data_IF_395364775557
#
_entry.id   IF_395364775557
#
_cell.length_a   1.000
_cell.length_b   1.000
_cell.length_c   1.000
_cell.angle_alpha   90.00
_cell.angle_beta   90.00
_cell.angle_gamma   90.00
#
_symmetry.space_group_name_H-M   'P 1'
#
loop_
_entity.id
_entity.type
_entity.pdbx_description
1 polymer ?
#
# COMPACT_ATOMS: atom_id res chain seq x y z
N UNK A 1 32.40 -30.24 -50.27
CA UNK A 1 31.75 -31.19 -50.90
C UNK A 1 30.64 -31.45 -49.95
N UNK A 2 29.51 -30.29 -49.54
CA UNK A 2 28.01 -31.01 -49.33
C UNK A 2 27.08 -29.88 -48.98
N UNK A 3 25.92 -29.54 -50.07
CA UNK A 3 25.07 -28.80 -50.72
C UNK A 3 23.98 -28.54 -49.48
N UNK A 4 24.51 -26.93 -49.20
CA UNK A 4 22.71 -26.48 -48.45
C UNK A 4 21.16 -26.63 -49.84
N UNK A 5 20.80 -27.69 -49.30
CA UNK A 5 19.34 -27.44 -49.99
C UNK A 5 18.00 -26.43 -49.61
N UNK A 6 17.62 -25.37 -50.37
CA UNK A 6 16.86 -24.30 -50.28
C UNK A 6 15.51 -25.05 -50.06
N UNK A 7 15.00 -24.71 -48.99
CA UNK A 7 13.28 -24.75 -49.18
C UNK A 7 12.42 -23.80 -49.49
N UNK A 8 11.91 -23.88 -50.97
CA UNK A 8 10.65 -22.86 -51.11
C UNK A 8 9.65 -23.32 -50.49
N UNK A 9 8.69 -22.53 -49.85
CA UNK A 9 7.52 -22.86 -49.12
C UNK A 9 6.77 -22.23 -50.20
N UNK A 10 5.43 -22.89 -51.25
CA UNK A 10 4.59 -21.91 -51.64
C UNK A 10 3.10 -21.92 -51.05
N UNK A 11 2.92 -20.32 -50.64
CA UNK A 11 1.90 -20.10 -50.35
C UNK A 11 0.80 -20.59 -50.93
N UNK A 12 -0.30 -21.27 -50.96
CA UNK A 12 -1.66 -21.62 -51.58
C UNK A 12 -2.41 -20.29 -50.82
N UNK A 13 -2.71 -19.72 -51.27
CA UNK A 13 -4.16 -18.94 -50.82
C UNK A 13 -5.31 -19.49 -50.69
N UNK A 14 -5.92 -20.22 -49.87
CA UNK A 14 -7.37 -20.74 -49.35
C UNK A 14 -8.16 -19.35 -49.58
N UNK A 15 -8.95 -18.70 -49.84
CA UNK A 15 -9.75 -17.74 -50.07
C UNK A 15 -10.87 -18.49 -48.41
N UNK A 16 -10.70 -17.96 -47.60
CA UNK A 16 -11.62 -18.28 -46.24
C UNK A 16 -12.67 -17.76 -46.44
N UNK A 17 -13.89 -17.52 -47.06
CA UNK A 17 -15.14 -16.65 -46.87
C UNK A 17 -15.47 -16.27 -45.36
N UNK A 18 -15.33 -15.01 -45.33
CA UNK A 18 -15.72 -14.21 -43.55
C UNK A 18 -17.05 -14.78 -43.34
N UNK A 19 -17.54 -15.24 -42.23
CA UNK A 19 -19.03 -15.67 -42.13
C UNK A 19 -19.36 -14.50 -41.49
N UNK A 20 -20.48 -13.91 -42.26
CA UNK A 20 -21.74 -13.10 -41.92
C UNK A 20 -22.33 -13.59 -41.36
N UNK A 21 -22.08 -13.18 -40.08
CA UNK A 21 -22.96 -13.60 -38.49
C UNK A 21 -22.37 -12.32 -37.19
N UNK A 22 -22.95 -10.94 -37.85
CA UNK A 22 -23.00 -10.38 -36.55
C UNK A 22 -23.61 -10.32 -35.56
N UNK A 23 -23.01 -11.17 -34.65
CA UNK A 23 -23.37 -11.01 -33.30
C UNK A 23 -23.18 -9.24 -32.73
N UNK A 24 -23.83 -8.45 -33.06
CA UNK A 24 -23.99 -7.14 -32.43
C UNK A 24 -24.33 -7.72 -30.94
N UNK A 25 -23.24 -7.69 -30.07
CA UNK A 25 -22.80 -7.40 -28.72
C UNK A 25 -23.73 -6.31 -28.31
N UNK A 26 -24.88 -7.59 -27.96
CA UNK A 26 -26.30 -6.07 -27.48
C UNK A 26 -25.47 -5.97 -25.84
N UNK A 27 -25.00 -4.50 -25.87
CA UNK A 27 -24.37 -3.83 -24.77
C UNK A 27 -25.23 -3.84 -23.74
N UNK A 28 -25.57 -4.95 -22.87
CA UNK A 28 -26.98 -4.71 -21.54
C UNK A 28 -26.36 -3.64 -21.07
N UNK A 29 -27.04 -2.73 -20.58
CA UNK A 29 -27.31 -1.67 -20.13
C UNK A 29 -27.15 -1.93 -18.52
N UNK A 30 -26.17 -1.45 -18.12
CA UNK A 30 -26.38 -2.14 -16.62
C UNK A 30 -27.47 -1.94 -15.77
N UNK A 31 -27.81 -2.26 -15.02
CA UNK A 31 -29.14 -2.45 -14.15
C UNK A 31 -28.82 -1.09 -13.04
N UNK A 32 -30.44 -0.04 -12.94
CA UNK A 32 -29.75 1.03 -12.40
C UNK A 32 -30.46 0.90 -11.05
N UNK A 33 -30.62 1.18 -10.30
CA UNK A 33 -31.15 1.07 -8.50
C UNK A 33 -32.33 0.40 -8.37
N UNK A 34 -32.71 -0.43 -7.69
CA UNK A 34 -34.12 -1.60 -7.30
C UNK A 34 -34.62 -0.33 -6.62
N UNK A 35 -35.95 -0.50 -6.55
CA UNK A 35 -36.92 0.61 -5.72
C UNK A 35 -36.27 0.79 -4.48
N UNK A 36 -36.11 -0.43 -3.60
CA UNK A 36 -35.93 -0.11 -1.95
C UNK A 36 -34.46 1.00 -2.32
N UNK A 37 -33.38 0.59 -3.10
CA UNK A 37 -32.33 1.39 -2.94
C UNK A 37 -32.51 2.57 -3.83
N UNK A 38 -33.37 3.08 -4.72
CA UNK A 38 -33.57 4.18 -4.97
C UNK A 38 -34.51 4.87 -3.58
N UNK A 39 -35.32 4.42 -3.00
CA UNK A 39 -36.10 4.95 -1.84
C UNK A 39 -35.38 5.17 -0.52
N UNK A 40 -34.41 4.45 -0.68
CA UNK A 40 -33.30 4.90 0.54
C UNK A 40 -32.42 6.33 -0.03
N UNK A 41 -32.30 6.38 -1.59
CA UNK A 41 -31.06 7.64 -1.95
C UNK A 41 -32.17 8.89 -2.34
N UNK A 42 -33.44 8.98 -2.47
CA UNK A 42 -34.38 9.68 -2.53
C UNK A 42 -34.16 10.80 -1.35
N UNK A 43 -34.06 10.42 -0.29
CA UNK A 43 -33.59 11.05 1.10
C UNK A 43 -32.83 11.68 1.11
N UNK A 44 -31.42 11.74 0.27
CA UNK A 44 -30.31 12.56 0.37
C UNK A 44 -30.69 13.99 0.42
N UNK A 45 -30.18 14.58 1.24
CA UNK A 45 -30.52 16.30 1.21
C UNK A 45 -29.77 16.69 0.21
N UNK A 46 -30.93 18.05 -0.05
CA UNK A 46 -30.86 18.74 -0.74
C UNK A 46 -29.04 19.17 -1.61
N UNK A 47 -28.72 19.23 -2.59
CA UNK A 47 -27.56 19.91 -3.12
C UNK A 47 -26.31 18.42 -3.12
N UNK A 48 -26.74 17.05 -2.61
CA UNK A 48 -26.08 16.24 -2.14
C UNK A 48 -26.40 15.14 -3.75
N UNK A 49 -25.18 14.16 -4.02
CA UNK A 49 -25.18 13.89 -5.16
C UNK A 49 -24.36 12.42 -4.90
N UNK A 50 -24.97 11.45 -5.09
CA UNK A 50 -24.19 10.03 -5.07
C UNK A 50 -24.12 8.85 -6.21
N UNK A 51 -22.61 8.11 -6.11
CA UNK A 51 -22.08 7.49 -7.04
C UNK A 51 -21.93 6.44 -5.98
N UNK A 52 -22.92 4.97 -6.68
CA UNK A 52 -23.18 3.64 -6.10
C UNK A 52 -22.80 2.53 -7.10
N UNK A 53 -22.10 1.91 -7.00
CA UNK A 53 -22.17 0.46 -7.38
C UNK A 53 -22.47 -1.04 -6.69
N UNK A 54 -22.50 -1.69 -7.06
CA UNK A 54 -22.92 -3.01 -6.26
C UNK A 54 -22.56 -4.30 -7.10
N UNK A 55 -21.84 -5.47 -6.74
CA UNK A 55 -21.41 -6.36 -7.73
C UNK A 55 -21.53 -7.43 -7.00
N UNK A 56 -21.77 -8.52 -7.51
CA UNK A 56 -21.76 -10.23 -6.87
C UNK A 56 -20.18 -10.54 -7.38
N UNK A 57 -19.51 -10.80 -6.33
CA UNK A 57 -18.14 -11.68 -6.25
C UNK A 57 -18.06 -12.82 -7.01
N UNK A 58 -19.37 -13.24 -6.73
CA UNK A 58 -19.49 -14.99 -7.55
C UNK A 58 -19.71 -15.03 -8.61
N UNK A 59 -20.98 -14.24 -9.36
CA UNK A 59 -21.19 -14.19 -10.45
C UNK A 59 -20.74 -13.55 -11.39
N UNK A 60 -19.88 -12.29 -10.59
CA UNK A 60 -19.22 -10.79 -11.01
C UNK A 60 -20.77 -9.91 -11.93
N UNK A 61 -21.73 -10.49 -11.75
CA UNK A 61 -22.97 -9.25 -11.94
C UNK A 61 -23.09 -8.00 -11.46
N UNK A 62 -23.05 -7.10 -12.23
CA UNK A 62 -23.72 -5.79 -11.52
C UNK A 62 -25.36 -5.61 -10.98
N UNK A 63 -25.25 -5.57 -10.01
CA UNK A 63 -26.62 -5.50 -9.33
C UNK A 63 -27.67 -4.13 -8.92
N UNK A 64 -26.60 -3.46 -8.77
CA UNK A 64 -27.04 -1.77 -8.56
C UNK A 64 -25.92 -0.88 -8.82
N UNK A 65 -26.75 0.51 -9.78
CA UNK A 65 -25.19 1.20 -10.16
C UNK A 65 -26.26 2.56 -10.15
N UNK A 66 -25.43 3.99 -9.74
CA UNK A 66 -25.88 4.90 -10.26
C UNK A 66 -24.76 5.89 -9.70
N UNK A 67 -25.04 6.73 -11.24
CA UNK A 67 -23.46 7.28 -11.65
C UNK A 67 -22.39 6.97 -10.78
N UNK A 68 -21.97 5.33 -11.38
CA UNK A 68 -20.91 4.80 -11.01
C UNK A 68 -19.57 5.26 -11.40
N UNK A 69 -19.28 5.94 -12.62
CA UNK A 69 -18.49 6.48 -13.26
C UNK A 69 -18.45 8.45 -13.30
N UNK A 70 -18.59 8.50 -12.16
CA UNK A 70 -18.76 10.13 -11.88
C UNK A 70 -17.79 10.26 -10.87
N UNK A 71 -17.09 11.39 -11.06
CA UNK A 71 -16.02 11.35 -10.05
C UNK A 71 -16.47 11.96 -8.78
N UNK A 72 -16.18 11.67 -7.66
CA UNK A 72 -16.40 11.90 -6.59
C UNK A 72 -15.28 12.45 -5.26
N UNK A 73 -15.34 12.69 -4.68
CA UNK A 73 -14.29 13.38 -3.42
C UNK A 73 -14.30 11.96 -2.66
N UNK A 74 -13.32 11.46 -2.64
CA UNK A 74 -13.39 9.96 -1.78
C UNK A 74 -12.91 9.50 -0.26
N UNK A 75 -12.78 10.95 0.25
CA UNK A 75 -11.91 11.21 1.85
C UNK A 75 -11.04 9.71 2.09
N UNK A 76 -11.22 9.18 2.84
CA UNK A 76 -10.14 7.83 3.47
C UNK A 76 -10.65 6.34 3.03
N UNK A 77 -11.56 6.66 1.47
CA UNK A 77 -11.75 5.36 1.21
C UNK A 77 -10.70 5.29 0.37
N UNK A 78 -9.88 6.53 -0.31
CA UNK A 78 -8.65 6.44 -1.08
C UNK A 78 -7.66 5.40 -0.21
N UNK A 79 -7.57 5.18 1.10
CA UNK A 79 -6.90 4.39 1.86
C UNK A 79 -7.30 2.95 1.12
N UNK A 80 -8.04 2.48 0.26
CA UNK A 80 -8.26 1.29 -0.06
C UNK A 80 -7.31 0.97 -1.55
N UNK A 81 -6.64 1.94 -1.86
CA UNK A 81 -5.71 2.18 -2.84
C UNK A 81 -4.61 2.15 -2.60
N UNK A 82 -3.83 2.70 -1.69
CA UNK A 82 -2.84 2.59 -0.89
C UNK A 82 -2.82 1.47 -0.14
N UNK A 83 -3.66 1.02 0.26
CA UNK A 83 -3.50 -0.46 1.20
C UNK A 83 -3.05 -1.19 -0.09
N UNK A 84 -3.96 -1.69 -0.99
CA UNK A 84 -3.98 -2.58 -2.15
C UNK A 84 -2.76 -2.64 -2.49
N UNK A 85 -2.52 -1.42 -2.73
CA UNK A 85 -0.86 -1.18 -3.93
C UNK A 85 0.36 -1.56 -2.88
N UNK A 86 0.36 -1.27 -2.12
CA UNK A 86 1.17 -1.31 -0.60
C UNK A 86 1.44 -2.80 -0.66
N UNK A 87 0.42 -3.37 -0.51
CA UNK A 87 -0.08 -4.76 -0.44
C UNK A 87 0.44 -6.15 -1.93
N UNK A 88 0.66 -5.60 -2.66
CA UNK A 88 1.05 -6.06 -3.99
C UNK A 88 2.43 -6.08 -3.40
N UNK A 89 2.80 -4.41 -4.07
CA UNK A 89 4.22 -4.30 -4.16
C UNK A 89 5.58 -4.93 -3.28
N UNK A 90 4.94 -5.53 -1.98
CA UNK A 90 5.82 -6.35 -0.63
C UNK A 90 5.37 -7.47 -0.71
N UNK A 91 4.88 -8.11 -1.73
CA UNK A 91 4.45 -9.31 -1.82
C UNK A 91 3.69 -10.00 -1.37
N UNK A 92 2.59 -9.31 -1.02
CA UNK A 92 1.47 -10.04 -0.71
C UNK A 92 1.27 -9.98 1.07
N UNK A 93 0.66 -11.00 1.57
CA UNK A 93 1.21 -11.19 3.23
C UNK A 93 2.14 -12.34 3.20
N UNK A 94 3.06 -12.55 2.53
CA UNK A 94 4.10 -12.95 3.21
C UNK A 94 5.50 -12.20 2.86
N UNK A 95 4.83 -11.05 2.54
CA UNK A 95 5.72 -9.77 2.47
C UNK A 95 6.17 -9.17 3.79
N UNK A 96 7.57 -8.81 3.70
CA UNK A 96 8.02 -8.43 4.88
C UNK A 96 8.54 -6.63 4.70
N UNK A 97 8.89 -5.61 5.44
CA UNK A 97 9.46 -4.41 5.02
C UNK A 97 10.89 -4.89 5.81
N UNK A 98 12.23 -4.40 5.24
CA UNK A 98 13.51 -4.72 6.17
C UNK A 98 14.19 -3.27 6.64
N UNK A 99 14.69 -3.51 8.07
CA UNK A 99 15.85 -2.50 7.97
C UNK A 99 17.60 -3.32 8.26
N UNK A 100 18.09 -2.69 7.81
CA UNK A 100 19.60 -3.39 8.10
C UNK A 100 20.77 -2.20 8.84
N UNK A 101 21.71 -2.70 9.43
CA UNK A 101 22.82 -2.31 9.21
C UNK A 101 24.33 -2.49 8.66
N UNK A 102 24.44 -1.80 7.97
CA UNK A 102 25.78 -2.06 7.19
C UNK A 102 26.87 -1.10 7.12
N UNK A 103 28.40 -1.98 7.02
CA UNK A 103 29.23 -1.58 7.12
C UNK A 103 30.07 -0.96 5.70
N UNK A 104 31.26 -0.74 5.38
CA UNK A 104 32.13 -0.67 4.20
C UNK A 104 32.21 -1.91 4.21
N UNK A 105 32.52 -2.88 2.94
CA UNK A 105 32.91 -3.97 2.70
C UNK A 105 34.25 -4.37 3.33
N UNK A 106 35.08 -3.41 3.23
CA UNK A 106 36.51 -3.84 3.69
C UNK A 106 37.11 -3.86 5.08
N UNK A 107 35.64 -3.55 5.70
CA UNK A 107 35.63 -3.37 7.29
C UNK A 107 34.74 -5.21 8.06
N UNK A 108 33.46 -5.46 6.97
CA UNK A 108 33.32 -6.58 7.50
C UNK A 108 34.07 -8.07 8.19
N UNK A 109 33.74 -8.27 9.17
CA UNK A 109 34.83 -9.19 10.60
C UNK A 109 35.35 -8.35 11.11
N UNK A 110 35.58 -7.08 11.22
CA UNK A 110 36.36 -5.91 11.78
C UNK A 110 35.39 -5.03 13.62
N UNK A 111 36.32 -5.44 14.36
CA UNK A 111 35.41 -5.15 15.53
C UNK A 111 35.61 -3.56 16.00
N UNK A 112 36.40 -3.17 14.83
CA UNK A 112 35.98 -1.14 14.71
C UNK A 112 36.01 -0.80 13.62
N UNK A 113 35.05 -0.22 12.86
CA UNK A 113 34.10 0.27 11.55
C UNK A 113 34.45 1.75 11.55
N UNK A 114 34.53 2.03 10.53
CA UNK A 114 35.21 3.89 10.62
C UNK A 114 33.32 4.08 10.64
N UNK A 115 32.52 3.48 10.17
CA UNK A 115 31.02 4.12 10.18
C UNK A 115 29.89 2.81 10.05
N UNK A 116 28.85 3.06 11.04
CA UNK A 116 27.70 2.22 10.44
C UNK A 116 26.94 2.61 9.77
N UNK A 117 26.09 2.38 9.23
CA UNK A 117 24.98 2.88 8.36
C UNK A 117 23.23 2.13 8.60
N UNK A 118 22.71 2.85 8.81
CA UNK A 118 21.29 2.33 9.22
C UNK A 118 20.37 2.72 7.97
N UNK A 119 20.13 1.36 7.14
CA UNK A 119 19.10 1.77 6.03
C UNK A 119 17.71 0.40 6.39
N UNK A 120 16.36 1.61 5.67
CA UNK A 120 15.72 1.20 5.80
C UNK A 120 14.14 0.96 4.90
N UNK A 121 13.23 0.54 4.83
CA UNK A 121 12.48 0.68 3.98
C UNK A 121 11.20 1.95 4.06
N UNK A 122 11.74 2.41 5.02
CA UNK A 122 10.46 3.69 5.29
C UNK A 122 9.41 3.44 5.61
N UNK A 123 8.94 2.24 6.33
CA UNK A 123 7.92 1.97 6.74
C UNK A 123 7.85 2.30 8.15
N UNK A 124 6.41 2.61 8.75
CA UNK A 124 6.28 3.12 9.90
C UNK A 124 5.98 1.66 11.21
N UNK A 125 6.85 1.15 10.91
CA UNK A 125 6.57 -0.36 12.20
C UNK A 125 8.27 -0.48 12.94
N UNK A 126 9.21 0.10 12.20
CA UNK A 126 10.59 0.23 12.70
C UNK A 126 10.59 0.78 14.49
N UNK A 127 10.86 0.16 15.45
CA UNK A 127 10.48 0.25 16.50
C UNK A 127 11.75 0.99 17.11
N UNK A 128 12.01 1.20 18.33
CA UNK A 128 13.65 1.02 19.47
C UNK A 128 13.86 -0.44 20.04
N UNK A 129 12.45 -0.90 20.38
CA UNK A 129 12.76 -2.40 20.74
C UNK A 129 11.67 -3.16 20.26
N UNK A 130 11.73 -4.59 20.43
CA UNK A 130 11.04 -5.53 19.83
C UNK A 130 11.89 -6.53 18.66
N UNK A 131 11.49 -7.41 18.42
CA UNK A 131 12.08 -8.17 17.09
C UNK A 131 12.28 -7.31 15.95
N UNK A 132 11.48 -6.17 15.48
CA UNK A 132 11.75 -5.42 14.20
C UNK A 132 12.10 -3.95 15.28
N UNK A 133 13.53 -3.67 15.41
CA UNK A 133 13.58 -2.65 15.97
C UNK A 133 15.02 -2.46 15.80
N UNK A 134 15.56 -1.03 16.67
CA UNK A 134 17.25 -0.51 16.72
C UNK A 134 17.86 -1.56 17.57
N UNK A 135 17.26 -1.82 18.94
CA UNK A 135 17.66 -3.21 19.46
C UNK A 135 18.09 -4.29 18.95
N UNK A 136 17.43 -4.92 18.12
CA UNK A 136 17.44 -6.01 17.68
C UNK A 136 18.68 -6.20 16.66
N UNK A 137 19.00 -5.07 15.95
CA UNK A 137 19.48 -4.40 15.10
C UNK A 137 21.33 -4.26 15.65
N UNK A 138 21.01 -3.57 16.38
CA UNK A 138 22.28 -3.42 17.72
C UNK A 138 23.11 -4.92 18.13
N UNK A 139 22.22 -5.83 18.84
CA UNK A 139 22.57 -7.00 19.50
C UNK A 139 22.92 -7.90 18.40
N UNK A 140 22.47 -8.07 17.25
CA UNK A 140 22.98 -8.75 15.68
C UNK A 140 24.52 -8.47 15.43
N UNK A 141 24.60 -6.79 15.35
CA UNK A 141 25.91 -6.12 14.80
C UNK A 141 26.74 -6.74 15.76
N UNK A 142 26.60 -6.47 17.09
CA UNK A 142 27.79 -6.74 18.41
C UNK A 142 27.57 -8.48 18.54
N UNK A 143 27.03 -9.46 18.14
CA UNK A 143 27.16 -10.77 17.99
C UNK A 143 27.83 -11.13 16.41
N UNK A 144 27.79 -9.86 15.27
CA UNK A 144 28.51 -10.12 14.44
C UNK A 144 30.32 -9.36 14.58
N UNK A 145 30.83 -9.40 15.80
CA UNK A 145 32.10 -9.08 15.62
C UNK A 145 32.21 -7.65 15.93
N UNK A 146 30.89 -6.65 15.77
CA UNK A 146 31.57 -5.02 15.67
C UNK A 146 31.45 -4.75 17.26
N UNK A 147 32.38 -3.84 17.70
CA UNK A 147 32.69 -3.34 18.92
C UNK A 147 32.87 -1.95 19.18
N UNK A 148 33.48 -1.03 17.91
CA UNK A 148 33.76 0.24 18.34
C UNK A 148 33.47 0.83 16.96
N UNK A 149 32.63 1.79 16.68
CA UNK A 149 31.65 2.66 15.62
C UNK A 149 32.43 3.81 15.79
N UNK A 150 33.09 4.49 14.61
CA UNK A 150 33.55 5.68 14.12
C UNK A 150 32.41 6.67 14.13
N UNK A 151 31.34 6.87 13.10
CA UNK A 151 30.17 7.20 13.04
C UNK A 151 29.13 6.40 12.82
N UNK A 152 28.08 6.96 13.27
CA UNK A 152 26.78 6.54 12.74
C UNK A 152 26.01 7.22 11.37
N UNK A 153 25.09 6.59 10.64
CA UNK A 153 24.96 7.51 9.51
C UNK A 153 23.36 6.68 9.07
N UNK A 154 22.92 7.93 8.43
CA UNK A 154 21.37 7.40 8.25
C UNK A 154 21.52 7.31 6.49
N UNK A 155 20.71 6.44 6.12
CA UNK A 155 20.44 6.62 4.93
C UNK A 155 18.79 7.28 4.39
N UNK A 156 19.04 8.51 4.06
CA UNK A 156 17.79 9.11 3.69
C UNK A 156 17.45 9.73 2.13
N UNK A 157 18.78 8.83 1.04
CA UNK A 157 18.33 8.93 0.03
C UNK A 157 17.37 8.42 -0.59
N UNK A 158 16.34 7.08 -0.33
CA UNK A 158 15.32 6.81 -0.57
C UNK A 158 14.10 7.53 -0.97
N UNK A 159 14.03 8.76 -0.14
CA UNK A 159 13.29 9.75 -0.30
C UNK A 159 13.76 11.21 -0.81
N UNK A 160 13.30 11.66 -1.71
CA UNK A 160 13.72 13.18 -2.10
C UNK A 160 13.04 14.29 -0.69
N UNK A 161 13.86 15.04 -0.65
CA UNK A 161 13.87 16.23 -0.31
C UNK A 161 12.56 17.24 -0.32
N UNK A 162 12.49 16.99 -1.50
CA UNK A 162 10.99 17.41 -2.10
C UNK A 162 9.59 17.02 -1.40
N UNK A 163 9.70 16.02 -1.02
CA UNK A 163 8.72 15.57 -0.27
C UNK A 163 8.65 15.93 1.29
N UNK A 164 8.65 16.86 1.58
CA UNK A 164 8.87 17.52 2.79
C UNK A 164 7.75 17.48 3.82
N UNK A 165 6.62 17.48 3.22
CA UNK A 165 5.13 17.96 3.89
C UNK A 165 4.36 16.90 3.02
N UNK A 166 3.58 15.77 4.47
CA UNK A 166 2.26 15.24 4.12
C UNK A 166 1.16 16.30 3.93
N UNK A 167 0.27 15.75 3.65
CA UNK A 167 -1.31 17.22 3.95
C UNK A 167 -1.60 17.34 5.42
N UNK A 168 -0.85 16.35 6.31
CA UNK A 168 -0.91 16.58 7.65
C UNK A 168 0.27 17.93 8.16
N UNK A 169 1.15 18.47 7.61
CA UNK A 169 2.25 19.05 7.65
C UNK A 169 2.90 18.70 8.68
N UNK A 170 3.41 17.30 8.26
CA UNK A 170 4.50 16.57 8.77
C UNK A 170 5.55 16.11 7.89
N UNK A 171 6.50 16.16 8.39
CA UNK A 171 7.97 15.72 7.10
C UNK A 171 7.86 14.27 6.88
N UNK A 172 7.81 13.70 5.68
CA UNK A 172 8.33 12.27 5.16
C UNK A 172 9.82 11.92 5.22
N UNK A 173 10.20 11.23 5.89
CA UNK A 173 11.59 10.93 6.02
C UNK A 173 11.85 8.73 5.41
N UNK A 174 12.97 8.83 4.78
CA UNK A 174 12.94 7.96 4.55
C UNK A 174 13.40 6.65 5.59
N UNK A 175 13.81 7.10 6.69
CA UNK A 175 13.54 6.32 8.14
C UNK A 175 12.75 6.51 8.73
N UNK A 176 11.71 5.82 9.62
CA UNK A 176 10.91 6.38 10.40
C UNK A 176 10.83 5.20 11.99
N UNK A 177 10.10 5.63 12.87
CA UNK A 177 9.96 4.92 14.28
C UNK A 177 8.93 4.90 14.79
N UNK A 178 8.00 3.58 14.91
CA UNK A 178 6.72 3.39 15.21
C UNK A 178 6.57 4.43 16.37
N UNK A 179 7.30 4.99 17.58
CA UNK A 179 6.92 5.98 18.39
C UNK A 179 6.27 7.19 17.99
N UNK A 180 7.16 7.47 17.12
CA UNK A 180 6.53 8.65 16.38
C UNK A 180 4.86 9.10 16.06
N UNK A 181 4.53 7.64 16.54
CA UNK A 181 2.72 8.45 15.77
C UNK A 181 1.99 8.65 17.04
N UNK A 182 2.93 8.97 18.36
CA UNK A 182 2.31 9.63 19.41
C UNK A 182 2.74 11.37 19.45
N UNK A 183 3.81 11.08 18.90
CA UNK A 183 4.99 12.56 19.27
C UNK A 183 5.71 13.21 17.74
N UNK A 184 4.83 12.46 16.72
CA UNK A 184 5.91 13.04 15.20
C UNK A 184 6.65 13.93 15.58
N UNK A 185 7.82 13.61 14.81
CA UNK A 185 8.90 15.23 14.45
C UNK A 185 8.25 16.06 14.13
N UNK A 186 8.30 17.46 13.94
CA UNK A 186 8.05 18.93 13.25
C UNK A 186 8.52 18.54 12.21
N UNK A 187 10.10 18.00 12.01
CA UNK A 187 11.24 18.48 10.81
C UNK A 187 11.63 17.25 10.72
N UNK A 188 12.47 17.43 9.23
CA UNK A 188 13.57 15.77 8.86
C UNK A 188 14.37 15.91 9.80
N UNK A 189 15.15 17.15 9.81
CA UNK A 189 16.19 17.58 11.21
C UNK A 189 16.11 16.88 12.27
N UNK A 190 15.08 17.01 12.84
CA UNK A 190 14.49 16.59 14.38
C UNK A 190 14.37 14.88 14.31
N UNK A 191 13.62 14.44 12.75
CA UNK A 191 13.88 13.29 12.82
C UNK A 191 14.66 12.37 12.72
N UNK A 192 15.79 13.05 12.11
CA UNK A 192 17.11 12.26 12.16
C UNK A 192 17.75 12.49 12.98
N UNK A 193 17.34 13.69 14.04
CA UNK A 193 18.48 13.75 15.35
C UNK A 193 17.96 12.28 16.56
N UNK A 194 16.61 12.61 16.21
CA UNK A 194 16.10 11.62 17.29
C UNK A 194 15.83 9.74 16.93
N UNK A 195 16.12 9.68 15.39
CA UNK A 195 16.50 8.20 15.03
C UNK A 195 18.01 8.20 15.26
N UNK A 196 18.94 8.77 15.23
CA UNK A 196 20.22 8.65 15.48
C UNK A 196 20.64 8.58 16.97
N UNK A 197 20.03 9.42 17.75
CA UNK A 197 20.05 9.52 19.72
C UNK A 197 19.62 7.82 19.70
N UNK A 198 18.81 7.49 19.13
CA UNK A 198 18.00 5.96 19.75
C UNK A 198 19.03 4.84 18.74
N UNK A 199 19.20 5.18 18.17
CA UNK A 199 20.44 4.25 17.45
C UNK A 199 21.57 3.98 18.34
N UNK A 200 21.79 5.06 18.58
CA UNK A 200 23.61 5.23 19.15
C UNK A 200 23.28 4.53 20.70
N UNK A 201 21.91 4.66 21.43
CA UNK A 201 21.60 4.45 22.66
C UNK A 201 21.46 2.82 22.95
N UNK A 202 21.11 2.04 21.87
CA UNK A 202 20.77 1.04 21.65
C UNK A 202 22.25 -0.11 21.33
N UNK A 203 23.24 0.73 20.54
CA UNK A 203 24.50 0.23 20.30
C UNK A 203 25.53 0.68 21.35
N UNK A 204 25.38 1.08 22.21
CA UNK A 204 25.93 1.65 23.52
C UNK A 204 25.03 0.22 24.66
N UNK A 205 24.12 0.05 24.72
CA UNK A 205 23.36 -1.07 25.37
C UNK A 205 23.54 -2.16 25.23
N UNK A 206 24.46 -2.59 23.59
CA UNK A 206 24.89 -3.95 23.26
C UNK A 206 25.79 -4.27 23.91
N UNK A 207 26.80 -2.87 24.14
CA UNK A 207 28.42 -3.23 24.39
C UNK A 207 29.14 -2.46 23.29
N UNK A 208 28.54 -1.51 22.13
CA UNK A 208 29.32 -1.51 20.40
C UNK A 208 29.39 0.59 21.29
N UNK A 209 31.28 0.81 21.17
CA UNK A 209 31.59 2.34 21.48
C UNK A 209 31.25 3.04 19.83
N UNK A 210 30.35 3.95 20.37
CA UNK A 210 30.65 5.54 19.30
C UNK A 210 31.23 6.40 19.80
N UNK A 211 32.28 6.70 18.46
CA UNK A 211 32.98 7.83 19.29
C UNK A 211 32.95 9.23 18.81
N UNK A 212 31.90 9.10 17.78
CA UNK A 212 31.39 10.16 16.87
C UNK A 212 30.24 10.74 17.48
N UNK A 213 29.66 11.73 18.37
CA UNK A 213 28.40 12.30 18.51
C UNK A 213 27.90 12.52 17.77
N UNK A 214 28.29 13.16 16.61
CA UNK A 214 27.44 13.96 14.96
C UNK A 214 26.52 12.17 14.26
N UNK A 215 25.41 12.54 13.72
CA UNK A 215 24.54 11.15 12.99
C UNK A 215 25.13 11.96 11.86
N UNK A 216 25.84 11.04 10.72
CA UNK A 216 26.20 11.13 9.01
C UNK A 216 25.03 11.03 8.52
N UNK A 217 25.51 11.41 7.76
CA UNK A 217 24.51 10.66 6.24
C UNK A 217 24.69 10.08 5.28
N UNK A 218 24.28 8.85 4.91
CA UNK A 218 25.05 7.99 3.80
C UNK A 218 25.14 8.46 2.78
N UNK A 219 25.78 8.04 1.81
CA UNK A 219 26.53 8.84 0.60
C UNK A 219 24.69 8.08 -0.26
N UNK A 220 24.65 8.71 -1.08
CA UNK A 220 23.46 7.78 -2.48
C UNK A 220 24.50 6.79 -3.06
N UNK A 221 23.67 5.27 -3.32
CA UNK A 221 24.02 4.55 -3.35
C UNK A 221 24.60 4.58 -5.14
N UNK A 222 25.82 4.48 -5.42
CA UNK A 222 26.39 4.63 -7.14
C UNK A 222 26.58 3.23 -7.38
N UNK A 223 26.04 2.63 -8.57
CA UNK A 223 26.19 1.53 -9.00
C UNK A 223 27.46 1.38 -9.60
N UNK A 224 28.74 0.38 -9.16
CA UNK A 224 30.18 0.70 -9.85
C UNK A 224 29.76 0.10 -11.56
N UNK A 225 30.15 1.34 -12.17
CA UNK A 225 30.19 0.94 -13.39
C UNK A 225 31.88 0.56 -13.94
N UNK A 226 31.58 -0.49 -14.28
CA UNK A 226 33.53 -0.90 -14.76
C UNK A 226 34.03 -0.10 -15.98
N UNK A 227 35.51 0.40 -15.89
CA UNK A 227 35.71 1.02 -17.29
C UNK A 227 35.67 0.07 -18.57
N UNK A 228 35.01 0.43 -19.62
CA UNK A 228 35.23 -0.08 -20.69
C UNK A 228 36.35 -0.94 -21.35
N UNK A 229 36.39 -1.75 -21.64
CA UNK A 229 37.59 -2.44 -22.18
C UNK A 229 37.90 -3.18 -23.66
N UNK A 230 39.08 -3.22 -24.04
CA UNK A 230 39.09 -3.83 -25.11
C UNK A 230 39.79 -4.77 -25.68
N UNK A 231 39.92 -5.65 -26.57
CA UNK A 231 41.16 -6.50 -26.97
C UNK A 231 42.18 -5.70 -27.75
N UNK A 232 43.29 -6.23 -28.02
CA UNK A 232 44.05 -6.06 -28.96
C UNK A 232 44.15 -5.41 -30.36
N UNK A 233 42.71 -5.92 -30.77
CA UNK A 233 42.00 -5.22 -31.68
C UNK A 233 41.19 -4.18 -31.83
N UNK A 234 40.93 -3.38 -30.58
CA UNK A 234 40.14 -2.65 -30.26
C UNK A 234 38.78 -3.24 -30.13
N UNK A 235 38.35 -4.16 -30.03
CA UNK A 235 37.07 -4.88 -29.91
C UNK A 235 36.21 -5.25 -28.31
N UNK A 236 35.05 -4.40 -28.20
CA UNK A 236 34.81 -4.07 -26.93
C UNK A 236 35.04 -5.93 -25.92
N UNK A 237 35.45 -5.99 -24.74
CA UNK A 237 35.32 -7.46 -23.86
C UNK A 237 33.74 -6.86 -23.21
N UNK A 238 33.66 -8.14 -22.56
CA UNK A 238 32.43 -8.00 -21.67
C UNK A 238 33.18 -7.06 -20.63
N UNK A 239 32.42 -6.23 -19.34
CA UNK A 239 32.98 -5.95 -18.13
C UNK A 239 33.32 -6.38 -17.51
N UNK A 240 34.79 -5.88 -16.91
CA UNK A 240 35.26 -6.93 -15.45
C UNK A 240 34.04 -7.10 -14.38
N UNK A 241 34.04 -8.63 -14.08
CA UNK A 241 32.99 -8.47 -13.00
C UNK A 241 33.48 -8.21 -12.03
N UNK A 242 35.48 -8.47 -11.73
CA UNK A 242 35.79 -7.63 -10.47
C UNK A 242 35.35 -6.26 -9.92
N UNK A 243 35.33 -5.89 -8.49
CA UNK A 243 34.84 -4.57 -8.16
C UNK A 243 35.84 -4.59 -7.12
N UNK A 244 36.89 -2.90 -7.04
CA UNK A 244 37.47 -3.15 -6.58
C UNK A 244 36.39 -2.69 -4.99
N UNK A 245 37.50 -3.42 -4.07
CA UNK A 245 36.81 -3.02 -2.44
C UNK A 245 36.24 -2.14 -1.88
N UNK A 246 37.32 -0.80 -2.24
CA UNK A 246 36.58 0.52 -2.00
C UNK A 246 35.61 0.98 -2.80
N UNK A 247 35.55 0.14 -4.00
CA UNK A 247 33.60 0.98 -4.20
C UNK A 247 32.93 -0.30 -4.22
N UNK A 248 33.01 -1.56 -3.51
CA UNK A 248 31.87 -2.35 -3.53
C UNK A 248 31.13 -1.67 -2.39
N UNK A 249 29.60 -1.64 -3.07
CA UNK A 249 28.42 -1.43 -1.53
C UNK A 249 29.31 -1.79 -0.18
N UNK A 250 28.06 -0.64 0.79
CA UNK A 250 28.57 -1.31 2.11
C UNK A 250 27.63 -2.86 1.88
N UNK A 251 28.21 -3.47 3.18
CA UNK A 251 27.80 -4.78 3.45
C UNK A 251 26.90 -4.78 4.95
N UNK A 252 26.01 -5.93 4.54
CA UNK A 252 25.13 -5.64 6.14
C UNK A 252 25.99 -6.57 6.97
N UNK A 253 25.70 -6.23 8.23
CA UNK A 253 25.80 -7.03 9.50
C UNK A 253 24.83 -7.52 10.39
N UNK A 254 23.45 -6.68 10.10
CA UNK A 254 22.31 -7.04 10.79
C UNK A 254 21.41 -6.57 9.70
N UNK A 255 20.41 -7.63 10.41
CA UNK A 255 19.07 -7.10 9.55
C UNK A 255 17.81 -8.04 10.00
N UNK A 256 16.76 -7.40 10.39
CA UNK A 256 15.60 -7.21 11.01
C UNK A 256 14.67 -6.81 9.70
N UNK A 257 13.09 -7.88 10.04
CA UNK A 257 11.87 -7.93 9.25
C UNK A 257 10.75 -7.47 10.11
N UNK A 258 10.34 -7.16 9.54
CA UNK A 258 8.59 -6.87 10.15
C UNK A 258 7.64 -7.26 10.44
N UNK A 259 6.68 -7.16 10.94
CA UNK A 259 5.51 -7.73 10.73
C UNK A 259 4.78 -8.18 9.55
N UNK A 260 3.79 -8.84 8.97
CA UNK A 260 3.71 -9.08 7.62
C UNK A 260 2.53 -7.55 7.25
N UNK A 261 2.67 -7.37 5.79
CA UNK A 261 1.63 -5.98 5.35
C UNK A 261 0.64 -6.00 6.11
N UNK A 262 0.11 -7.01 6.02
CA UNK A 262 -1.31 -7.41 6.52
C UNK A 262 -1.53 -6.53 7.73
N UNK A 263 -1.04 -6.80 8.76
CA UNK A 263 -0.76 -6.15 10.14
C UNK A 263 -0.99 -4.99 10.55
N UNK A 264 -0.07 -4.56 9.44
CA UNK A 264 0.51 -2.62 9.47
C UNK A 264 -0.70 -2.36 8.49
N UNK A 265 -1.25 -2.94 7.73
CA UNK A 265 -2.46 -2.16 6.74
C UNK A 265 -3.84 -2.33 7.85
N UNK A 266 -4.10 -3.50 8.94
CA UNK A 266 -5.17 -3.46 9.78
C UNK A 266 -4.60 -2.23 10.71
N UNK A 267 -3.58 -1.92 11.20
CA UNK A 267 -3.30 -0.80 12.04
C UNK A 267 -3.39 0.92 11.08
N UNK A 268 -3.56 0.95 10.21
CA UNK A 268 -3.82 1.66 8.75
C UNK A 268 -5.46 2.28 8.69
N UNK A 269 -5.92 0.77 8.68
CA UNK A 269 -7.34 0.60 7.74
C UNK A 269 -8.26 0.80 8.88
N UNK A 270 -8.46 0.22 9.43
CA UNK A 270 -9.39 0.33 10.93
C UNK A 270 -9.62 1.49 11.75
N UNK A 271 -8.60 2.25 12.04
CA UNK A 271 -8.64 3.36 12.90
C UNK A 271 -8.72 4.39 12.32
N UNK A 272 -8.60 4.28 10.51
CA UNK A 272 -8.39 5.34 9.63
C UNK A 272 -7.11 6.19 9.57
N UNK A 273 -6.13 5.91 9.96
CA UNK A 273 -4.59 6.62 10.82
C UNK A 273 -4.26 7.56 9.02
N UNK A 274 -4.02 8.31 9.58
CA UNK A 274 -3.67 9.53 7.84
C UNK A 274 -2.34 9.49 7.98
N UNK A 275 -1.55 9.76 8.79
CA UNK A 275 -0.36 9.63 9.33
C UNK A 275 0.52 7.92 8.31
N UNK A 276 -0.45 7.08 9.28
CA UNK A 276 0.49 5.91 8.84
C UNK A 276 -0.08 5.41 7.23
N UNK A 277 -1.32 6.07 6.57
CA UNK A 277 -1.65 6.23 5.00
C UNK A 277 -0.31 6.83 4.09
N UNK A 278 0.31 7.93 4.48
CA UNK A 278 1.26 8.36 3.92
C UNK A 278 2.25 8.36 3.99
N UNK A 279 2.60 7.33 5.11
CA UNK A 279 4.04 6.56 5.31
C UNK A 279 4.06 5.21 4.36
N UNK A 280 3.05 4.65 4.45
CA UNK A 280 3.02 3.60 3.50
C UNK A 280 2.69 3.96 2.15
N UNK A 281 2.41 4.61 1.62
CA UNK A 281 2.45 6.04 0.13
C UNK A 281 4.00 5.74 0.31
N UNK A 282 4.55 6.41 1.26
CA UNK A 282 5.87 6.86 0.89
C UNK A 282 6.57 5.43 0.23
N UNK A 283 6.54 4.06 0.89
CA UNK A 283 7.19 2.71 0.78
C UNK A 283 6.80 2.70 -0.78
N UNK A 284 6.25 3.46 -1.37
CA UNK A 284 6.01 3.28 -2.86
C UNK A 284 6.82 3.91 -3.75
N UNK A 285 7.35 5.13 -3.23
CA UNK A 285 8.49 5.42 -3.76
C UNK A 285 9.99 5.01 -3.44
N UNK A 286 10.07 4.06 -2.45
CA UNK A 286 11.50 3.84 -1.90
C UNK A 286 12.34 3.00 -2.20
N UNK A 287 13.25 3.59 -3.15
CA UNK A 287 14.20 2.79 -3.84
C UNK A 287 15.81 2.93 -3.38
N UNK A 288 16.37 2.16 -3.47
CA UNK A 288 18.22 2.41 -2.79
C UNK A 288 18.72 3.11 -4.11
N UNK A 289 19.58 4.22 -3.42
CA UNK A 289 19.81 5.55 -4.01
C UNK A 289 19.10 6.51 -5.26
N UNK A 290 17.58 6.28 -5.36
CA UNK A 290 16.95 7.31 -5.70
C UNK A 290 15.95 7.66 -5.02
N UNK A 291 15.72 9.21 -5.42
CA UNK A 291 15.01 9.71 -5.26
C UNK A 291 13.78 10.03 -5.25
N UNK A 292 13.13 9.08 -3.98
CA UNK A 292 11.69 8.93 -4.41
C UNK A 292 11.10 10.11 -4.34
N UNK A 293 9.74 10.69 -4.94
CA UNK A 293 8.62 11.61 -4.68
C UNK A 293 7.27 10.83 -4.31
N UNK A 294 6.24 11.80 -4.04
CA UNK A 294 5.19 11.81 -3.81
C UNK A 294 4.24 11.34 -5.25
N UNK A 295 5.08 12.58 -6.33
CA UNK A 295 4.44 11.97 -7.57
C UNK A 295 4.82 10.53 -8.11
N UNK A 296 6.19 10.20 -7.79
CA UNK A 296 6.57 8.93 -8.18
C UNK A 296 5.36 7.76 -7.36
N UNK A 297 5.53 7.84 -5.97
CA UNK A 297 4.40 6.84 -5.28
C UNK A 297 3.20 7.08 -6.18
N UNK A 298 2.41 8.27 -6.20
CA UNK A 298 1.23 8.24 -6.89
C UNK A 298 1.38 7.68 -8.26
N UNK A 299 2.25 7.64 -8.95
CA UNK A 299 2.34 6.81 -10.44
C UNK A 299 2.33 5.63 -10.09
N UNK A 300 2.73 5.02 -9.45
CA UNK A 300 2.77 3.49 -8.80
C UNK A 300 1.56 2.79 -8.75
N UNK A 301 0.77 3.79 -7.67
CA UNK A 301 -0.89 3.51 -7.37
C UNK A 301 -1.70 3.77 -8.58
N UNK A 302 -1.43 4.48 -9.72
CA UNK A 302 -1.84 4.60 -11.10
C UNK A 302 -1.34 3.52 -11.99
N UNK A 303 -0.19 2.85 -11.86
CA UNK A 303 0.23 1.60 -13.01
C UNK A 303 -0.18 0.47 -12.17
N UNK A 304 -0.61 0.66 -10.53
CA UNK A 304 -1.19 -0.92 -10.39
C UNK A 304 -2.78 -0.52 -10.53
N UNK A 305 -3.33 0.49 -10.31
CA UNK A 305 -4.72 0.70 -10.68
C UNK A 305 -5.23 0.30 -12.53
N UNK A 306 -3.97 0.61 -13.40
CA UNK A 306 -4.39 0.06 -14.41
C UNK A 306 -4.34 -1.39 -14.77
N UNK A 307 -3.10 -2.21 -13.76
CA UNK A 307 -3.04 -3.23 -13.55
C UNK A 307 -4.40 -4.27 -13.56
N UNK A 308 -4.72 -3.40 -12.16
CA UNK A 308 -5.90 -4.38 -11.72
C UNK A 308 -7.67 -4.13 -13.05
N UNK A 309 -7.23 -3.63 -13.76
CA UNK A 309 -8.53 -2.89 -15.00
C UNK A 309 -8.88 -1.78 -14.35
N UNK A 310 -8.35 -0.98 -13.50
CA UNK A 310 -9.43 -0.05 -13.10
C UNK A 310 -9.25 1.10 -14.65
N UNK A 311 -10.58 1.37 -14.84
CA UNK A 311 -10.20 2.84 -15.72
C UNK A 311 -9.84 4.12 -14.84
N UNK A 312 -8.96 4.90 -15.43
CA UNK A 312 -8.52 6.17 -15.05
C UNK A 312 -9.60 7.26 -15.05
N UNK A 313 -10.15 7.24 -16.33
CA UNK A 313 -11.56 8.89 -16.42
C UNK A 313 -11.94 8.40 -15.16
N UNK A 314 -12.14 10.12 -14.48
CA UNK A 314 -12.52 10.28 -13.47
C UNK A 314 -12.10 10.24 -12.02
N UNK A 315 -10.30 9.87 -12.21
CA UNK A 315 -9.81 8.90 -11.38
C UNK A 315 -8.49 9.92 -10.96
N UNK A 316 -7.95 10.48 -9.92
CA UNK A 316 -7.01 11.89 -9.32
C UNK A 316 -6.74 11.10 -8.15
N UNK A 317 -5.48 10.83 -7.99
CA UNK A 317 -4.78 10.49 -6.71
C UNK A 317 -3.83 11.54 -6.23
N UNK A 318 -4.16 12.54 -5.13
CA UNK A 318 -3.55 13.48 -4.49
C UNK A 318 -2.47 13.35 -3.65
N UNK A 319 -3.08 12.32 -2.59
CA UNK A 319 -2.38 11.73 -1.46
C UNK A 319 -3.25 9.86 -1.31
N UNK A 320 -2.14 9.83 -0.24
CA UNK A 320 -2.73 8.59 0.50
C UNK A 320 -3.96 7.72 1.17
N UNK A 321 -3.98 9.46 1.93
CA UNK A 321 -4.70 9.20 3.36
C UNK A 321 -6.42 9.50 2.70
N UNK A 322 -6.68 10.25 1.98
CA UNK A 322 -7.71 11.29 1.52
C UNK A 322 -7.92 12.32 2.47
N UNK A 323 -6.78 12.94 2.85
CA UNK A 323 -7.74 14.48 3.29
C UNK A 323 -7.58 15.50 2.13
N UNK A 324 -6.45 15.19 1.29
CA UNK A 324 -6.71 16.52 0.32
C UNK A 324 -8.13 16.25 -1.07
N UNK A 325 -8.96 17.59 -0.80
CA UNK A 325 -10.05 17.56 -1.67
C UNK A 325 -9.79 17.46 -3.35
N UNK A 326 -8.49 17.57 -3.41
CA UNK A 326 -8.27 17.13 -5.05
C UNK A 326 -8.32 15.67 -5.45
N UNK A 327 -8.31 14.60 -4.70
CA UNK A 327 -8.27 13.24 -5.09
C UNK A 327 -9.83 13.16 -5.26
N UNK A 328 -9.95 12.20 -6.39
CA UNK A 328 -10.97 12.01 -6.95
C UNK A 328 -11.38 10.29 -7.26
N UNK A 329 -12.36 9.72 -7.38
CA UNK A 329 -12.54 8.28 -7.35
C UNK A 329 -14.04 8.07 -8.07
N UNK A 330 -14.06 7.02 -8.49
CA UNK A 330 -15.33 6.61 -9.09
C UNK A 330 -15.74 5.84 -8.63
N UNK A 331 -16.84 5.17 -7.98
CA UNK A 331 -17.86 4.21 -7.78
C UNK A 331 -17.23 2.34 -8.12
N UNK A 332 -17.14 2.70 -9.59
CA UNK A 332 -16.27 1.64 -10.35
C UNK A 332 -15.10 1.57 -10.02
N UNK A 333 -14.15 2.35 -10.19
CA UNK A 333 -12.78 2.42 -9.59
C UNK A 333 -12.76 1.60 -8.04
N UNK A 334 -13.75 1.67 -7.34
CA UNK A 334 -13.63 1.31 -5.91
C UNK A 334 -13.84 -0.46 -5.90
N UNK A 335 -15.15 -0.65 -6.64
CA UNK A 335 -15.48 -1.87 -6.53
C UNK A 335 -14.70 -2.67 -7.39
N UNK A 336 -13.99 -1.88 -8.46
CA UNK A 336 -12.89 -2.99 -9.17
C UNK A 336 -11.60 -3.12 -8.26
N UNK A 337 -11.10 -1.98 -7.49
CA UNK A 337 -10.33 -2.74 -6.49
C UNK A 337 -10.39 -3.52 -5.55
N UNK A 338 -11.81 -3.64 -5.07
CA UNK A 338 -12.31 -4.44 -4.15
C UNK A 338 -12.52 -6.17 -4.75
N UNK A 339 -12.49 -5.93 -6.30
CA UNK A 339 -12.99 -7.26 -6.72
C UNK A 339 -11.88 -8.09 -6.93
N UNK A 340 -10.63 -6.88 -7.35
CA UNK A 340 -8.91 -7.33 -7.83
C UNK A 340 -8.61 -7.86 -6.19
N UNK A 341 -8.44 -7.49 -5.20
CA UNK A 341 -8.17 -7.50 -3.61
C UNK A 341 -8.91 -9.01 -3.41
N UNK A 342 -10.53 -9.33 -3.50
CA UNK A 342 -11.37 -10.80 -3.17
C UNK A 342 -10.73 -12.03 -4.10
N UNK A 343 -10.17 -11.52 -5.27
CA UNK A 343 -9.57 -12.71 -5.74
C UNK A 343 -7.83 -12.50 -5.85
N UNK A 344 -7.33 -12.24 -6.11
CA UNK A 344 -6.01 -11.84 -5.24
C UNK A 344 -5.62 -12.81 -4.32
N UNK A 345 -4.44 -14.05 -4.16
CA UNK A 345 -4.20 -15.12 -3.16
C UNK A 345 -3.00 -14.23 -2.11
N UNK A 346 -4.14 -13.34 -1.12
CA UNK A 346 -3.43 -13.21 0.23
C UNK A 346 -3.36 -14.01 1.39
N UNK A 347 -3.25 -14.93 1.45
CA UNK A 347 -3.60 -15.61 3.00
C UNK A 347 -2.60 -15.31 3.76
N UNK A 348 -3.55 -15.07 5.15
CA UNK A 348 -3.34 -15.18 5.88
C UNK A 348 -2.15 -16.39 6.55
N UNK A 349 -1.34 -15.68 7.36
CA UNK A 349 -0.14 -16.98 7.76
C UNK A 349 -1.19 -17.76 8.52
N UNK A 350 -0.68 -18.83 8.67
CA UNK A 350 -1.53 -20.30 8.64
C UNK A 350 -2.78 -20.48 8.20
N UNK A 351 -3.14 -20.14 7.45
CA UNK A 351 -4.30 -19.81 6.71
C UNK A 351 -4.35 -20.78 5.53
N UNK A 352 -3.21 -20.90 5.12
CA UNK A 352 -3.18 -21.21 3.33
C UNK A 352 -3.48 -22.83 2.80
N UNK A 353 -4.43 -23.04 4.00
CA UNK A 353 -5.43 -24.54 3.19
C UNK A 353 -6.80 -24.66 3.26
N UNK A 354 -7.26 -23.31 3.20
CA UNK A 354 -9.10 -23.00 3.16
C UNK A 354 -9.36 -23.13 1.73
N UNK A 355 -10.31 -23.57 1.77
CA UNK A 355 -11.22 -23.92 0.80
C UNK A 355 -11.71 -22.79 -0.10
N UNK A 356 -11.50 -22.47 -1.43
CA UNK A 356 -11.29 -21.06 -1.85
C UNK A 356 -12.27 -19.86 -1.84
N UNK A 357 -13.75 -20.65 -1.09
CA UNK A 357 -14.53 -19.48 -1.02
C UNK A 357 -14.63 -18.73 0.83
N UNK A 358 -14.13 -19.98 2.00
CA UNK A 358 -13.60 -19.85 2.89
C UNK A 358 -12.70 -18.43 2.78
N UNK A 359 -11.85 -18.68 2.13
CA UNK A 359 -10.07 -18.51 2.37
C UNK A 359 -10.54 -16.48 1.67
N UNK A 360 -11.12 -16.56 0.70
CA UNK A 360 -11.40 -15.63 0.11
C UNK A 360 -12.45 -14.30 1.17
N UNK A 361 -13.26 -14.90 2.03
CA UNK A 361 -13.96 -14.20 2.91
C UNK A 361 -13.10 -14.04 4.91
N UNK A 362 -12.76 -15.23 5.13
CA UNK A 362 -11.64 -15.30 6.55
C UNK A 362 -10.53 -15.42 6.40
N UNK A 363 -9.45 -15.86 5.19
CA UNK A 363 -7.97 -16.13 4.93
C UNK A 363 -7.84 -14.74 4.31
N UNK A 364 -8.41 -14.26 3.46
CA UNK A 364 -8.28 -12.72 3.21
C UNK A 364 -6.90 -11.71 4.01
N UNK A 365 -5.80 -11.32 3.25
CA UNK A 365 -5.35 -10.85 4.42
C UNK A 365 -5.75 -8.90 4.45
N UNK A 366 -6.04 -8.85 3.17
CA UNK A 366 -7.13 -7.44 2.49
C UNK A 366 -7.93 -7.20 3.77
N UNK A 367 -8.80 -8.14 3.37
CA UNK A 367 -10.09 -8.14 4.20
C UNK A 367 -10.47 -8.28 5.33
N UNK A 368 -9.63 -8.80 5.98
CA UNK A 368 -9.33 -9.06 7.22
C UNK A 368 -8.49 -7.81 7.49
N UNK A 369 -7.88 -6.72 6.82
CA UNK A 369 -7.30 -5.48 7.47
C UNK A 369 -8.80 -4.65 7.65
N UNK A 370 -9.87 -5.07 6.74
CA UNK A 370 -10.84 -3.43 6.67
C UNK A 370 -11.49 -3.76 8.50
N UNK A 371 -12.30 -2.24 9.14
CA UNK A 371 -12.83 -2.25 9.62
C UNK A 371 -14.50 -3.17 9.62
N UNK A 372 -14.63 -3.95 10.33
CA UNK A 372 -15.75 -4.76 10.47
C UNK A 372 -16.89 -3.75 11.01
N UNK A 373 -18.34 -3.99 10.90
CA UNK A 373 -19.60 -3.20 11.27
C UNK A 373 -19.52 -4.34 12.21
N UNK A 374 -20.50 -3.75 13.58
CA UNK A 374 -22.03 -3.87 14.22
C UNK A 374 -20.63 -4.67 15.29
N UNK A 375 -19.73 -4.44 15.69
CA UNK A 375 -18.51 -5.22 16.65
C UNK A 375 -19.12 -4.57 18.14
N UNK A 376 -19.51 -3.43 18.04
CA UNK A 376 -19.78 -2.43 19.38
C UNK A 376 -18.28 -2.19 20.44
N UNK A 377 -17.21 -2.40 20.02
CA UNK A 377 -15.77 -2.15 20.15
C UNK A 377 -15.11 -1.18 19.46
N UNK A 378 -14.64 -0.20 19.89
CA UNK A 378 -13.82 0.78 19.15
C UNK A 378 -12.33 1.26 20.49
N UNK A 379 -11.58 -0.37 20.55
CA UNK A 379 -10.37 0.21 21.46
C UNK A 379 -9.59 0.10 20.57
N UNK A 380 -8.80 1.37 20.57
CA UNK A 380 -7.81 1.82 19.78
C UNK A 380 -6.29 0.82 19.75
N UNK A 381 -5.94 0.25 21.04
CA UNK A 381 -5.33 0.01 21.54
C UNK A 381 -4.97 -1.89 21.84
N UNK A 382 -6.35 -2.53 20.95
CA UNK A 382 -6.03 -3.98 20.72
C UNK A 382 -6.72 -4.00 19.23
N UNK A 383 -5.87 -3.96 18.15
CA UNK A 383 -6.09 -4.31 16.71
C UNK A 383 -7.81 -4.44 16.37
N UNK A 384 -8.81 -3.58 17.38
CA UNK A 384 -10.20 -4.01 17.47
C UNK A 384 -10.41 -4.21 16.05
N UNK A 385 -11.18 -5.19 15.45
CA UNK A 385 -11.73 -5.39 14.51
C UNK A 385 -12.81 -4.64 13.70
N UNK A 386 -13.62 -3.50 14.64
CA UNK A 386 -14.55 -2.32 14.30
C UNK A 386 -14.05 -1.35 13.98
N UNK A 387 -12.71 -0.50 14.58
CA UNK A 387 -12.49 0.53 14.05
C UNK A 387 -13.50 1.66 13.85
N UNK A 388 -13.78 2.33 12.80
CA UNK A 388 -14.75 3.26 12.35
C UNK A 388 -15.72 2.44 12.50
N UNK A 389 -15.96 1.28 11.58
CA UNK A 389 -17.34 1.02 11.91
C UNK A 389 -17.77 -0.09 13.12
N UNK A 390 -17.34 0.13 14.38
CA UNK A 390 -17.66 -0.95 15.26
C UNK A 390 -19.13 -0.25 15.78
N UNK A 391 -19.12 0.90 15.80
CA UNK A 391 -20.50 1.38 16.32
C UNK A 391 -22.18 1.65 15.00
N UNK A 392 -21.18 0.88 13.74
CA UNK A 392 -22.74 0.96 12.81
C UNK A 392 -22.97 -0.09 12.33
N UNK A 393 -24.34 -0.09 12.02
CA UNK A 393 -24.91 -1.34 11.47
C UNK A 393 -25.04 -2.26 12.50
N UNK A 394 -25.21 -2.02 14.05
CA UNK A 394 -25.37 -2.72 15.11
C UNK A 394 -27.22 -2.92 15.24
N UNK A 395 -26.64 -4.51 15.65
CA UNK A 395 -28.36 -5.51 15.45
C UNK A 395 -28.53 -5.95 14.39
N UNK A 396 -27.52 -5.59 13.25
CA UNK A 396 -28.38 -5.86 11.91
C UNK A 396 -27.69 -7.46 11.49
N UNK A 397 -26.71 -8.21 12.05
CA UNK A 397 -26.41 -9.41 11.86
C UNK A 397 -25.94 -9.26 10.77
N UNK A 398 -25.10 -8.50 10.41
CA UNK A 398 -24.73 -8.15 9.05
C UNK A 398 -23.03 -8.63 9.03
N UNK A 399 -22.29 -9.63 8.07
CA UNK A 399 -20.57 -9.58 8.20
C UNK A 399 -20.50 -8.13 7.00
N UNK A 400 -20.53 -6.90 7.35
CA UNK A 400 -19.85 -6.07 6.81
C UNK A 400 -18.57 -5.54 7.10
N UNK A 401 -17.21 -5.39 5.86
CA UNK A 401 -15.97 -5.41 5.98
C UNK A 401 -15.90 -4.15 5.26
N UNK A 402 -15.66 -2.56 5.53
CA UNK A 402 -15.70 -1.58 4.60
C UNK A 402 -14.39 -0.49 5.40
N UNK A 403 -14.20 0.60 4.16
CA UNK A 403 -13.01 1.30 4.29
C UNK A 403 -14.75 2.67 4.48
N UNK A 404 -14.68 3.83 5.61
CA UNK A 404 -15.11 4.99 5.71
C UNK A 404 -14.20 5.44 5.45
N UNK A 405 -14.81 6.99 4.58
CA UNK A 405 -14.66 8.06 4.00
C UNK A 405 -15.28 9.02 4.60
N UNK A 406 -14.78 10.36 5.25
CA UNK A 406 -15.43 11.63 5.71
C UNK A 406 -14.73 12.65 5.84
N UNK A 407 -15.46 13.93 5.11
CA UNK A 407 -14.57 15.16 5.08
C UNK A 407 -15.92 15.95 5.32
N UNK A 408 -16.05 17.53 5.56
CA UNK A 408 -16.95 18.29 5.51
C UNK A 408 -17.45 18.33 3.88
N UNK A 409 -18.88 17.99 4.39
CA UNK A 409 -19.81 17.54 2.42
C UNK A 409 -19.18 16.24 2.35
N UNK A 410 -18.60 15.37 2.88
CA UNK A 410 -18.37 13.92 2.00
C UNK A 410 -18.59 12.76 2.93
N UNK A 411 -19.28 12.12 2.51
CA UNK A 411 -19.26 11.06 3.26
C UNK A 411 -18.94 9.20 2.12
N UNK A 412 -18.09 8.61 2.69
CA UNK A 412 -18.11 7.47 1.44
C UNK A 412 -18.14 6.17 2.00
N UNK A 413 -18.32 4.79 1.84
CA UNK A 413 -18.35 3.91 2.40
C UNK A 413 -18.23 2.95 1.21
N UNK A 414 -17.15 2.00 1.29
CA UNK A 414 -16.79 1.08 0.35
C UNK A 414 -16.33 -0.18 0.67
N UNK A 415 -16.71 -1.01 0.49
CA UNK A 415 -16.13 -2.64 0.72
C UNK A 415 -17.56 -3.87 0.79
N UNK A 416 -17.36 -4.48 1.69
CA UNK A 416 -17.70 -6.36 1.31
C UNK A 416 -18.83 -6.45 2.03
N UNK A 417 -19.66 -7.04 2.02
CA UNK A 417 -21.07 -7.43 2.69
C UNK A 417 -21.56 -9.40 2.23
N UNK A 418 -21.72 -9.72 2.89
CA UNK A 418 -22.56 -11.06 2.47
C UNK A 418 -23.94 -11.04 2.83
N UNK A 419 -24.63 -10.99 1.06
CA UNK A 419 -25.66 -10.97 0.87
C UNK A 419 -26.48 -12.11 1.50
N UNK A 420 -27.92 -12.14 1.39
CA UNK A 420 -29.06 -13.12 1.80
C UNK A 420 -28.79 -14.25 1.69
N UNK A 421 -28.47 -14.73 0.21
CA UNK A 421 -28.27 -15.30 -0.74
C UNK A 421 -26.76 -16.51 -0.31
N UNK A 422 -25.69 -15.71 0.65
CA UNK A 422 -24.62 -16.28 0.57
C UNK A 422 -23.81 -15.74 0.21
N UNK A 423 -23.91 -14.65 -0.93
CA UNK A 423 -23.28 -14.14 -1.62
C UNK A 423 -22.15 -13.07 -1.48
N UNK A 424 -21.26 -12.90 -1.55
CA UNK A 424 -20.18 -11.85 -1.29
C UNK A 424 -20.24 -10.91 -2.32
N UNK A 425 -20.72 -9.51 -1.62
CA UNK A 425 -20.93 -8.12 -2.58
C UNK A 425 -19.84 -7.46 -2.21
N UNK A 426 -19.21 -7.18 -3.54
CA UNK A 426 -18.36 -5.60 -3.48
C UNK A 426 -19.84 -4.44 -3.55
N UNK A 427 -19.12 -3.12 -2.86
CA UNK A 427 -20.01 -2.14 -2.96
C UNK A 427 -19.05 -0.93 -2.72
N UNK A 428 -19.20 0.25 -3.32
CA UNK A 428 -19.22 1.40 -2.95
C UNK A 428 -20.22 2.65 -3.13
N UNK A 429 -20.23 3.21 -2.45
CA UNK A 429 -21.43 4.09 -1.76
C UNK A 429 -20.39 5.93 -1.37
N UNK A 430 -20.26 6.78 -2.63
CA UNK A 430 -19.94 7.97 -2.37
C UNK A 430 -21.01 8.80 -2.35
N UNK A 431 -20.83 9.65 -1.18
CA UNK A 431 -22.04 11.05 -0.70
C UNK A 431 -21.10 12.38 -0.80
N UNK A 432 -21.03 13.56 -2.03
CA UNK A 432 -20.88 14.56 -2.17
C UNK A 432 -21.72 15.63 -2.14
N UNK A 433 -21.88 16.78 -1.20
CA UNK A 433 -22.68 17.92 -0.79
C UNK A 433 -21.71 19.03 -0.85
N UNK A 434 -22.76 20.21 -0.17
CA UNK A 434 -22.10 21.31 0.76
C UNK A 434 -21.67 20.90 1.48
N UNK A 435 -20.51 21.70 1.68
CA UNK A 435 -19.45 21.24 3.32
C UNK A 435 -20.33 21.37 4.83
N UNK A 436 -21.61 21.66 4.40
CA UNK A 436 -22.49 21.94 5.90
C UNK A 436 -23.29 20.76 5.78
N UNK A 437 -23.56 19.31 5.01
CA UNK A 437 -24.26 18.93 5.13
C UNK A 437 -23.90 18.05 5.47
N UNK A 438 -25.83 16.87 6.38
CA UNK A 438 -25.70 16.56 7.96
C UNK A 438 -24.62 15.27 7.57
N UNK A 439 -23.49 14.78 8.34
CA UNK A 439 -22.59 13.75 7.80
C UNK A 439 -23.70 12.57 8.36
N UNK A 440 -24.17 12.81 9.87
CA UNK A 440 -24.84 11.88 10.60
C UNK A 440 -25.90 11.33 9.28
N UNK A 441 -26.82 12.10 9.16
CA UNK A 441 -27.79 11.68 7.87
C UNK A 441 -27.19 10.94 6.62
N UNK A 442 -26.21 11.45 6.01
CA UNK A 442 -25.73 11.02 5.29
C UNK A 442 -24.80 9.30 5.45
N UNK A 443 -24.21 9.25 6.93
CA UNK A 443 -24.10 7.58 7.56
C UNK A 443 -25.07 6.24 7.75
N UNK A 444 -26.21 7.21 8.15
CA UNK A 444 -27.44 6.32 8.15
C UNK A 444 -27.97 5.99 6.94
N UNK A 445 -27.87 6.52 6.09
CA UNK A 445 -28.78 6.76 4.58
C UNK A 445 -27.49 5.66 3.81
N UNK A 446 -25.90 5.74 3.99
CA UNK A 446 -25.49 4.53 3.77
C UNK A 446 -25.91 2.90 4.35
N UNK A 447 -26.14 2.90 5.39
CA UNK A 447 -26.45 2.12 6.70
C UNK A 447 -27.38 1.47 6.32
N UNK A 448 -28.67 1.95 5.57
CA UNK A 448 -29.72 2.04 5.12
C UNK A 448 -29.77 1.07 4.15
N UNK A 449 -29.02 1.79 3.02
CA UNK A 449 -28.62 1.24 2.13
C UNK A 449 -28.09 0.02 1.65
N UNK A 450 -27.00 -0.43 3.17
CA UNK A 450 -26.21 -1.77 2.68
C UNK A 450 -26.86 -2.65 3.30
N UNK A 451 -28.03 -2.27 4.23
CA UNK A 451 -29.10 -3.50 4.64
C UNK A 451 -30.17 -3.30 3.59
N UNK A 452 -30.27 -2.69 2.77
CA UNK A 452 -31.49 -3.31 1.47
C UNK A 452 -30.55 -3.99 0.39
N UNK A 453 -29.22 -3.70 0.58
CA UNK A 453 -28.84 -4.45 -0.24
C UNK A 453 -28.42 -6.21 0.31
N UNK A 454 -28.09 -6.31 1.19
CA UNK A 454 -27.98 -7.46 2.17
C UNK A 454 -29.05 -8.16 2.07
N UNK A 455 -30.14 -7.48 2.44
CA UNK A 455 -31.28 -8.31 2.33
C UNK A 455 -32.33 -8.86 0.84
N UNK A 456 -31.83 -8.00 -0.39
CA UNK A 456 -32.07 -8.21 -1.48
C UNK A 456 -31.65 -9.74 -2.10
N UNK A 457 -30.16 -9.63 -1.77
CA UNK A 457 -29.12 -10.38 -2.75
C UNK A 457 -28.87 -10.89 -1.82
#
# INVERSE_FOLDING_TARGET
>A
MRRAALLIFCLLSAGAQAPEGGDTVRLTREPGLSAPARGVLSKLPPGVRAGVLVVDLRTRAVLETQAPDDAFIPASTIKLITASSVLDERGGSSGAWTAELTVPAAQVGRAQVSHLTLRGSGDPTLAVTGAYSLRALAQQAYAHGVRQVGQVRLDQTPLSGAWAQTPLGLPMTALRLAEWRVRPPATAAEAQARLGAALVQELRRAGISVASAQIGRAAPFRPYVPPARTDDQGRPLPPDPWIPLAQRPEQGVASVRSASPARVLAAMLRPSDNLRAEELLATLAHRPGGNGTLAGALARERAWLRRVGVDLRGVRLADGSGLSRENRLTARALVTVLRAQYDLPHPLPGKTGLPGALYRTRGNAFIEALPQAGTGENVPEHDGRGGTLARRLLGAGLDVRAKTGTLPGVSALAGYVTGRSGHPLAFAILMNGPEDAPILTLRALQDELVQELAARY
#
